data_IF_835158244009
#
_entry.id   IF_835158244009
#
_cell.length_a   1.000
_cell.length_b   1.000
_cell.length_c   1.000
_cell.angle_alpha   90.00
_cell.angle_beta   90.00
_cell.angle_gamma   90.00
#
_symmetry.space_group_name_H-M   'P 1'
#
loop_
_entity.id
_entity.type
_entity.pdbx_description
1 polymer ?
#
# COMPACT_ATOMS: atom_id res chain seq x y z
N UNK A 1 18.58 -3.40 1.39
CA UNK A 1 20.35 -3.09 2.32
C UNK A 1 21.13 -4.18 1.86
N UNK A 2 19.85 -5.59 1.61
CA UNK A 2 20.79 -7.12 1.39
C UNK A 2 22.00 -6.81 0.45
N UNK A 3 22.17 -6.03 -0.45
CA UNK A 3 23.06 -5.76 -1.76
C UNK A 3 24.27 -5.55 -1.10
N UNK A 4 24.31 -4.31 -0.02
CA UNK A 4 25.43 -3.55 0.16
C UNK A 4 26.10 -5.14 1.21
N UNK A 5 25.75 -5.81 1.90
CA UNK A 5 26.33 -6.79 3.16
C UNK A 5 26.18 -8.19 2.01
N UNK A 6 26.33 -7.93 0.29
CA UNK A 6 26.66 -8.75 -0.58
C UNK A 6 25.52 -10.19 -0.76
N UNK A 7 24.54 -9.84 -0.19
CA UNK A 7 23.51 -10.64 -0.70
C UNK A 7 22.56 -10.17 -1.55
N UNK A 8 23.28 -10.40 -2.45
CA UNK A 8 22.68 -10.02 -3.76
C UNK A 8 23.37 -9.14 -4.08
N UNK A 9 23.19 -7.67 -5.06
CA UNK A 9 24.48 -7.02 -5.70
C UNK A 9 23.79 -6.10 -6.34
N UNK A 10 23.93 -4.54 -6.32
CA UNK A 10 23.46 -3.56 -7.34
C UNK A 10 24.52 -3.44 -8.37
N UNK A 11 23.77 -3.86 -9.44
CA UNK A 11 24.59 -3.67 -10.75
C UNK A 11 24.09 -2.47 -11.57
N UNK A 12 24.66 -1.73 -12.99
CA UNK A 12 24.40 -1.52 -14.32
C UNK A 12 23.13 -2.19 -14.29
N UNK A 13 22.29 -1.04 -15.35
CA UNK A 13 21.16 -2.01 -15.94
C UNK A 13 20.83 -1.18 -17.69
N UNK A 14 19.89 -2.18 -17.98
CA UNK A 14 19.31 -1.51 -19.29
C UNK A 14 20.89 -0.85 -20.37
N UNK A 15 20.57 0.52 -20.65
CA UNK A 15 21.43 0.75 -21.25
C UNK A 15 22.79 1.49 -20.56
N UNK A 16 23.29 1.23 -19.44
CA UNK A 16 23.75 1.15 -18.13
C UNK A 16 24.65 2.64 -17.70
N UNK A 17 23.40 3.81 -17.38
CA UNK A 17 23.11 4.73 -16.95
C UNK A 17 22.54 5.18 -16.21
N UNK A 18 21.97 3.90 -15.56
CA UNK A 18 21.43 3.40 -13.78
C UNK A 18 22.14 2.43 -12.90
N UNK A 19 21.96 2.25 -11.98
CA UNK A 19 21.95 0.91 -11.22
C UNK A 19 21.08 0.69 -10.44
N UNK A 20 20.30 -0.69 -10.33
CA UNK A 20 19.61 -1.50 -9.99
C UNK A 20 20.05 -2.54 -9.25
N UNK A 21 18.88 -3.47 -8.91
CA UNK A 21 19.53 -4.75 -7.85
C UNK A 21 19.43 -6.02 -9.33
N UNK A 22 20.52 -6.50 -8.95
CA UNK A 22 20.86 -7.71 -9.67
C UNK A 22 19.63 -8.71 -10.10
N UNK A 23 18.80 -8.66 -10.85
CA UNK A 23 17.76 -9.66 -11.26
C UNK A 23 17.76 -10.58 -12.26
N UNK A 24 19.40 -10.38 -12.87
CA UNK A 24 19.56 -11.42 -14.09
C UNK A 24 20.73 -12.68 -13.22
N UNK A 25 20.99 -12.21 -12.02
CA UNK A 25 22.32 -13.48 -12.01
C UNK A 25 21.21 -14.97 -11.20
N UNK A 26 21.25 -15.78 -11.47
CA UNK A 26 20.42 -16.84 -10.98
C UNK A 26 21.15 -17.49 -9.59
N UNK A 27 22.41 -17.31 -9.04
CA UNK A 27 22.79 -17.66 -7.80
C UNK A 27 22.03 -17.78 -6.76
N UNK A 28 21.96 -18.25 -5.51
CA UNK A 28 20.97 -18.41 -4.61
C UNK A 28 21.03 -17.04 -3.51
N UNK A 29 21.74 -16.51 -3.69
CA UNK A 29 22.25 -15.24 -2.84
C UNK A 29 21.44 -14.13 -3.25
N UNK A 30 21.00 -13.97 -4.92
CA UNK A 30 20.61 -13.14 -5.45
C UNK A 30 19.15 -13.47 -5.64
N UNK A 31 18.82 -14.86 -6.04
CA UNK A 31 17.28 -14.93 -5.85
C UNK A 31 16.67 -15.08 -4.55
N UNK A 32 17.19 -15.20 -3.44
CA UNK A 32 16.35 -15.45 -2.00
C UNK A 32 16.71 -13.77 -1.86
N UNK A 33 17.53 -12.99 -2.50
CA UNK A 33 17.34 -11.37 -1.87
C UNK A 33 16.11 -10.75 -2.89
N UNK A 34 15.96 -10.92 -4.16
CA UNK A 34 14.99 -10.96 -5.14
C UNK A 34 13.64 -11.11 -4.17
N UNK A 35 13.65 -12.33 -4.27
CA UNK A 35 12.53 -12.85 -3.59
C UNK A 35 11.76 -12.43 -2.13
N UNK A 36 12.95 -12.11 -0.97
CA UNK A 36 12.43 -11.19 0.36
C UNK A 36 12.03 -9.91 -0.16
N UNK A 37 12.63 -9.23 -1.51
CA UNK A 37 12.57 -7.60 -1.68
C UNK A 37 10.97 -7.99 -2.32
N UNK A 38 10.53 -8.56 -3.36
CA UNK A 38 9.24 -8.58 -3.55
C UNK A 38 8.23 -9.02 -2.58
N UNK A 39 8.58 -9.98 -1.82
CA UNK A 39 7.65 -10.77 -0.69
C UNK A 39 7.42 -8.98 0.31
N UNK A 40 8.57 -8.67 1.23
CA UNK A 40 8.71 -7.76 2.16
C UNK A 40 8.12 -6.57 1.64
N UNK A 41 8.88 -6.04 0.50
CA UNK A 41 8.81 -4.71 -0.13
C UNK A 41 7.67 -4.19 -1.03
N UNK A 42 6.62 -5.59 -1.75
CA UNK A 42 5.56 -5.02 -2.29
C UNK A 42 4.38 -6.12 -1.49
N UNK A 43 3.99 -6.95 -1.41
CA UNK A 43 2.89 -8.56 -1.76
C UNK A 43 2.85 -7.84 0.30
N UNK A 44 3.40 -7.73 1.13
CA UNK A 44 3.20 -7.65 2.17
C UNK A 44 2.78 -6.26 2.81
N UNK A 45 3.25 -5.35 2.33
CA UNK A 45 2.21 -4.05 2.33
C UNK A 45 0.59 -4.10 1.21
N UNK A 46 0.68 -4.61 0.24
CA UNK A 46 -0.42 -4.74 -0.42
C UNK A 46 -1.80 -5.47 0.48
N UNK A 47 -0.81 -6.41 1.28
CA UNK A 47 -2.07 -7.57 1.78
C UNK A 47 -2.21 -6.67 3.21
N UNK A 48 -1.55 -5.95 4.02
CA UNK A 48 -1.79 -5.11 4.95
C UNK A 48 -2.61 -3.92 4.59
N UNK A 49 -2.30 -3.23 3.52
CA UNK A 49 -3.38 -2.39 2.94
C UNK A 49 -4.64 -3.00 2.54
N UNK A 50 -4.81 -4.23 1.90
CA UNK A 50 -6.02 -4.15 1.58
C UNK A 50 -6.40 -5.12 3.05
N UNK A 51 -6.19 -5.17 4.08
CA UNK A 51 -6.84 -5.72 5.21
C UNK A 51 -7.36 -4.84 5.51
N UNK A 52 -6.34 -3.48 5.52
CA UNK A 52 -7.02 -1.99 6.55
C UNK A 52 -8.01 -1.42 5.74
N UNK A 53 -8.03 -1.71 4.26
CA UNK A 53 -9.42 -0.91 3.67
C UNK A 53 -10.33 -1.81 4.30
N UNK A 54 -10.56 -3.49 4.19
CA UNK A 54 -11.17 -4.44 3.90
C UNK A 54 -12.16 -4.01 5.39
N UNK A 55 -11.46 -3.49 6.55
CA UNK A 55 -11.78 -3.09 7.45
C UNK A 55 -12.54 -2.39 7.72
N UNK A 56 -11.99 -1.34 7.41
CA UNK A 56 -12.24 0.20 6.79
C UNK A 56 -14.01 0.11 5.95
N UNK A 57 -14.36 -0.04 4.86
CA UNK A 57 -15.66 -0.53 4.20
C UNK A 57 -16.35 -1.27 5.15
N UNK A 58 -16.19 -2.23 5.95
CA UNK A 58 -16.79 -2.70 7.10
C UNK A 58 -17.34 -2.18 8.18
N UNK A 59 -16.55 -1.31 8.79
CA UNK A 59 -16.78 -0.44 9.63
C UNK A 59 -17.38 0.90 9.47
N UNK A 60 -17.46 1.44 7.92
CA UNK A 60 -18.45 1.88 7.10
C UNK A 60 -19.99 1.69 7.49
N UNK A 61 -20.41 0.29 6.84
CA UNK A 61 -21.01 -0.13 6.67
C UNK A 61 -22.21 -0.28 8.33
N UNK A 62 -21.40 -0.59 9.24
CA UNK A 62 -21.79 -0.96 10.76
C UNK A 62 -22.14 0.76 10.99
N UNK A 63 -21.19 2.13 10.81
CA UNK A 63 -21.22 3.09 11.36
C UNK A 63 -22.66 3.69 10.64
N UNK A 64 -22.53 3.77 9.41
CA UNK A 64 -24.03 4.34 8.59
C UNK A 64 -25.37 3.47 9.57
N UNK A 65 -25.45 2.70 9.91
CA UNK A 65 -26.23 2.31 10.76
C UNK A 65 -26.26 2.97 12.34
N UNK A 66 -25.51 3.00 12.74
CA UNK A 66 -25.48 3.47 13.89
C UNK A 66 -25.72 5.10 14.06
N UNK A 67 -25.42 5.74 12.97
CA UNK A 67 -25.71 7.05 13.13
C UNK A 67 -26.72 7.25 12.50
N UNK A 68 -27.50 6.23 11.81
CA UNK A 68 -28.67 6.42 11.72
C UNK A 68 -30.11 5.93 13.20
N UNK A 69 -29.30 5.67 13.75
CA UNK A 69 -30.08 5.16 15.31
C UNK A 69 -28.85 6.60 15.83
N UNK A 70 -28.73 7.08 15.82
CA UNK A 70 -27.82 8.36 16.72
C UNK A 70 -28.92 9.35 16.10
N UNK A 71 -29.15 9.15 15.48
CA UNK A 71 -29.70 10.70 14.28
C UNK A 71 -30.87 11.43 15.31
N UNK A 72 -31.95 10.18 15.71
CA UNK A 72 -32.78 10.27 16.50
C UNK A 72 -32.75 10.65 17.78
N UNK A 73 -31.52 11.12 18.59
CA UNK A 73 -30.89 10.89 19.77
C UNK A 73 -29.92 12.65 20.10
N UNK A 74 -29.50 12.60 18.80
CA UNK A 74 -28.54 13.50 18.69
C UNK A 74 -28.84 15.43 18.04
N UNK A 75 -28.68 16.50 18.28
CA UNK A 75 -29.18 17.31 17.87
C UNK A 75 -28.35 18.04 16.73
N UNK A 76 -28.86 18.52 15.38
CA UNK A 76 -28.84 18.79 14.14
C UNK A 76 -27.04 19.48 14.17
N UNK A 77 -26.37 20.51 14.84
CA UNK A 77 -25.33 20.70 14.51
C UNK A 77 -24.16 19.64 15.26
N UNK A 78 -24.47 18.97 15.98
CA UNK A 78 -23.71 18.03 16.89
C UNK A 78 -23.48 16.61 15.69
N UNK A 79 -24.25 15.96 14.82
CA UNK A 79 -24.60 15.20 13.75
C UNK A 79 -23.85 15.78 13.08
N UNK A 80 -24.06 17.30 12.49
CA UNK A 80 -23.62 17.75 10.85
C UNK A 80 -22.09 17.35 11.38
N UNK A 81 -21.72 17.80 12.80
CA UNK A 81 -20.05 17.75 12.83
C UNK A 81 -19.33 16.63 12.91
N UNK A 82 -20.14 15.61 13.43
CA UNK A 82 -19.75 14.19 13.43
C UNK A 82 -19.59 13.73 11.95
N UNK A 83 -20.35 14.09 10.93
CA UNK A 83 -19.67 13.82 9.74
C UNK A 83 -19.17 14.24 8.86
N UNK A 84 -19.03 15.69 9.48
CA UNK A 84 -17.78 16.27 8.40
C UNK A 84 -16.68 15.91 8.80
N UNK A 85 -16.52 15.37 10.24
CA UNK A 85 -15.01 14.66 10.61
C UNK A 85 -14.80 13.55 9.78
N UNK A 86 -15.85 12.62 9.56
CA UNK A 86 -15.69 11.04 9.14
C UNK A 86 -15.71 11.41 7.93
N UNK A 87 -15.95 12.16 7.05
CA UNK A 87 -15.95 12.83 5.81
C UNK A 87 -14.41 13.30 5.16
N UNK A 88 -14.12 14.14 6.19
CA UNK A 88 -12.24 14.22 5.75
C UNK A 88 -11.64 12.99 6.13
N UNK A 89 -11.98 12.15 7.08
CA UNK A 89 -11.24 10.70 7.39
C UNK A 89 -11.31 10.13 6.21
N UNK A 90 -12.53 9.59 5.49
CA UNK A 90 -12.84 9.19 4.59
C UNK A 90 -11.96 9.74 3.16
N UNK A 91 -12.08 11.30 2.75
CA UNK A 91 -11.38 11.61 1.93
C UNK A 91 -10.09 11.37 2.06
N UNK A 92 -9.08 11.08 3.26
CA UNK A 92 -7.44 10.72 3.56
C UNK A 92 -7.07 9.53 3.01
N UNK A 93 -8.26 8.66 3.22
CA UNK A 93 -8.75 6.88 3.05
C UNK A 93 -8.41 6.84 2.00
N UNK A 94 -8.98 7.52 1.35
CA UNK A 94 -9.41 7.69 -0.29
C UNK A 94 -8.17 8.10 -1.34
N UNK A 95 -7.56 9.25 -1.01
CA UNK A 95 -6.11 9.85 -1.09
C UNK A 95 -5.12 8.52 -1.15
N UNK A 96 -4.98 8.36 0.32
CA UNK A 96 -3.83 7.25 0.37
C UNK A 96 -4.41 5.81 -0.52
N UNK A 97 -5.32 5.07 -0.95
CA UNK A 97 -5.75 4.41 -1.94
C UNK A 97 -5.07 4.68 -2.87
N UNK A 98 -5.66 5.91 -3.56
CA UNK A 98 -4.61 6.34 -5.10
C UNK A 98 -3.24 6.41 -5.18
N UNK A 99 -2.67 7.17 -4.24
CA UNK A 99 -1.16 6.73 -4.22
C UNK A 99 -0.77 5.28 -4.19
N UNK A 100 -1.35 4.98 -3.20
CA UNK A 100 -0.53 3.36 -3.48
C UNK A 100 -0.98 2.41 -4.99
N UNK A 101 -2.08 2.65 -5.49
CA UNK A 101 -2.20 2.18 -6.68
C UNK A 101 -1.60 2.60 -7.27
N UNK A 102 -1.02 3.94 -7.60
CA UNK A 102 -0.62 4.45 -8.23
C UNK A 102 1.13 4.21 -8.44
N UNK A 103 1.57 3.88 -7.40
CA UNK A 103 2.95 3.04 -6.66
C UNK A 103 3.40 1.63 -7.35
N UNK A 104 1.54 0.86 -7.16
CA UNK A 104 1.51 -0.60 -7.99
C UNK A 104 1.62 -0.40 -9.01
N UNK A 105 1.05 0.65 -10.44
CA UNK A 105 0.92 0.57 -11.74
C UNK A 105 2.42 1.02 -11.89
N UNK A 106 3.05 1.95 -11.07
CA UNK A 106 4.57 2.48 -11.73
C UNK A 106 5.07 1.75 -11.76
N UNK A 107 5.41 0.61 -10.53
CA UNK A 107 6.68 -0.04 -10.13
C UNK A 107 6.29 -1.57 -10.69
N UNK A 108 4.72 -2.24 -11.10
CA UNK A 108 4.59 -3.79 -11.51
C UNK A 108 5.24 -3.78 -12.70
N UNK A 109 4.93 -2.95 -13.92
CA UNK A 109 5.64 -3.70 -15.11
C UNK A 109 7.29 -3.62 -14.99
N UNK A 110 8.28 -2.92 -14.37
CA UNK A 110 9.06 -2.96 -13.77
C UNK A 110 9.54 -4.15 -12.85
N UNK A 111 8.29 -4.69 -11.86
CA UNK A 111 8.79 -5.61 -11.54
C UNK A 111 8.20 -7.12 -12.41
N UNK A 112 7.77 -7.04 -12.78
CA UNK A 112 6.93 -8.22 -14.30
C UNK A 112 8.83 -8.37 -14.85
N UNK A 113 9.82 -7.70 -15.53
CA UNK A 113 10.93 -7.35 -16.24
C UNK A 113 11.73 -8.22 -15.23
N UNK A 114 12.07 -7.79 -14.25
CA UNK A 114 12.86 -7.94 -13.58
C UNK A 114 12.61 -9.07 -12.41
#
# INVERSE_FOLDING_TARGET
VGPVFNWGAYVPEGILTSCSFDYLSTDSSTRSFILCMYFCGFMLPIIIIAFCYFNIVMSVSNHEKEMAAMAKRLNAKELRKAQAGQSAEMKLAKISMVIITQFMLSWSPYAIIA
#
